data_IF_812738345165
#
_entry.id   IF_812738345165
#
_cell.length_a   1.000
_cell.length_b   1.000
_cell.length_c   1.000
_cell.angle_alpha   90.00
_cell.angle_beta   90.00
_cell.angle_gamma   90.00
#
_symmetry.space_group_name_H-M   'P 1'
#
loop_
_entity.id
_entity.type
_entity.pdbx_description
1 polymer ?
#
# COMPACT_ATOMS: atom_id res chain seq x y z
N UNK A 1 -8.63 -0.74 26.58
CA UNK A 1 -8.91 -1.10 25.46
C UNK A 1 -9.94 -0.98 23.80
N UNK A 2 -8.88 -0.49 22.76
CA UNK A 2 -10.17 0.42 21.85
C UNK A 2 -11.07 -0.75 21.06
N UNK A 3 -11.68 0.18 20.44
CA UNK A 3 -12.57 -0.79 19.47
C UNK A 3 -12.60 -1.94 18.66
N UNK A 4 -11.83 -1.56 18.11
CA UNK A 4 -10.22 -2.23 17.19
C UNK A 4 -10.21 -3.41 17.71
N UNK A 5 -9.08 -3.11 19.29
CA UNK A 5 -8.60 -4.34 19.62
C UNK A 5 -10.36 -5.54 19.93
N UNK A 6 -11.11 -4.76 20.88
CA UNK A 6 -13.06 -5.55 21.11
C UNK A 6 -12.73 -6.58 20.23
N UNK A 7 -13.14 -5.74 18.83
CA UNK A 7 -13.68 -6.28 17.82
C UNK A 7 -12.66 -7.67 17.55
N UNK A 8 -11.72 -7.63 17.29
CA UNK A 8 -10.71 -8.46 16.79
C UNK A 8 -10.54 -9.63 17.73
N UNK A 9 -11.27 -9.01 19.21
CA UNK A 9 -11.71 -10.56 20.38
C UNK A 9 -12.37 -11.46 20.36
N UNK A 10 -13.79 -10.65 19.65
CA UNK A 10 -14.62 -11.52 19.78
C UNK A 10 -15.10 -11.96 18.46
N UNK A 11 -14.50 -11.73 17.42
CA UNK A 11 -14.06 -12.82 16.40
C UNK A 11 -12.90 -13.90 15.91
N UNK A 12 -13.51 -14.66 15.57
CA UNK A 12 -12.37 -15.63 14.73
C UNK A 12 -11.49 -14.84 13.92
N UNK A 13 -10.37 -14.79 14.28
CA UNK A 13 -9.40 -14.41 13.20
C UNK A 13 -8.17 -15.24 12.93
N UNK A 14 -8.15 -15.28 11.57
CA UNK A 14 -6.82 -15.77 10.60
C UNK A 14 -5.71 -14.84 10.55
N UNK A 15 -4.62 -15.40 10.70
CA UNK A 15 -3.32 -14.07 10.18
C UNK A 15 -2.82 -15.35 9.24
N UNK A 16 -2.83 -14.10 7.95
CA UNK A 16 -2.26 -14.44 6.60
C UNK A 16 -0.86 -13.67 6.49
N UNK A 17 0.07 -14.29 5.40
CA UNK A 17 0.33 -13.27 4.93
C UNK A 17 -0.16 -12.16 4.04
N UNK A 18 0.76 -10.70 3.78
CA UNK A 18 -0.17 -10.03 3.36
C UNK A 18 -0.15 -10.53 1.45
N UNK A 19 1.21 -11.35 0.97
CA UNK A 19 1.24 -11.96 -0.08
C UNK A 19 -0.18 -12.69 -0.72
N UNK A 20 -0.59 -13.09 0.47
CA UNK A 20 -1.61 -14.25 0.72
C UNK A 20 -2.74 -13.36 0.30
N UNK A 21 -3.08 -12.78 0.34
CA UNK A 21 -4.33 -11.76 0.48
C UNK A 21 -4.76 -10.66 -0.55
N UNK A 22 -3.30 -10.03 -1.28
CA UNK A 22 -2.76 -9.31 -2.04
C UNK A 22 -2.10 -9.46 -2.90
N UNK A 23 -1.88 -8.42 -4.10
CA UNK A 23 -0.94 -8.53 -5.29
C UNK A 23 -0.18 -7.33 -5.20
N UNK A 24 1.46 -7.38 -4.59
CA UNK A 24 1.86 -6.60 -4.56
C UNK A 24 2.95 -6.78 -5.28
N UNK A 25 3.05 -5.80 -6.79
CA UNK A 25 3.14 -5.46 -7.92
C UNK A 25 4.07 -4.37 -8.47
N UNK A 26 5.57 -4.26 -8.73
CA UNK A 26 6.43 -3.11 -9.07
C UNK A 26 5.59 -2.13 -9.90
N UNK A 27 6.07 -1.44 -9.92
CA UNK A 27 5.81 0.09 -10.85
C UNK A 27 6.21 -0.09 -12.08
N UNK A 28 6.48 1.02 -13.12
CA UNK A 28 6.53 1.01 -14.21
C UNK A 28 7.64 1.90 -14.34
N UNK A 29 9.56 2.17 -14.31
CA UNK A 29 10.03 3.30 -14.39
C UNK A 29 9.86 4.37 -15.14
N UNK A 30 9.49 5.53 -15.40
CA UNK A 30 9.69 6.85 -15.63
C UNK A 30 10.33 7.84 -15.59
N UNK A 31 10.61 8.53 -16.37
CA UNK A 31 11.17 10.18 -15.86
C UNK A 31 10.61 11.31 -16.61
N UNK A 32 10.71 12.57 -15.64
CA UNK A 32 9.88 13.38 -16.41
C UNK A 32 9.77 14.08 -17.95
N UNK A 33 11.30 13.42 -18.35
CA UNK A 33 11.28 13.74 -19.69
C UNK A 33 10.50 12.40 -20.80
N UNK A 34 10.39 11.42 -20.15
CA UNK A 34 9.65 10.14 -20.73
C UNK A 34 8.16 10.30 -20.47
N UNK A 35 7.19 10.94 -19.82
CA UNK A 35 6.28 11.59 -19.17
C UNK A 35 4.99 11.92 -20.78
N UNK A 36 3.95 11.65 -20.80
CA UNK A 36 2.96 12.06 -21.70
C UNK A 36 2.40 12.98 -20.90
N UNK A 37 1.71 13.97 -22.03
CA UNK A 37 0.61 15.46 -21.31
C UNK A 37 -0.58 14.60 -20.60
N UNK A 38 -0.77 15.33 -19.38
CA UNK A 38 -1.94 14.96 -18.28
C UNK A 38 -1.89 14.81 -17.63
N UNK A 39 -2.65 14.61 -17.07
CA UNK A 39 -3.04 14.83 -15.22
C UNK A 39 -3.25 13.98 -14.27
N UNK A 40 -2.48 12.66 -14.58
CA UNK A 40 -2.43 10.95 -13.71
C UNK A 40 -1.13 11.28 -12.85
N UNK A 41 -1.37 11.49 -11.65
CA UNK A 41 -0.64 11.28 -10.61
C UNK A 41 0.57 10.31 -10.83
N UNK A 42 1.96 10.67 -11.13
CA UNK A 42 3.16 9.61 -10.95
C UNK A 42 3.65 9.53 -9.63
N UNK A 43 3.38 8.18 -8.74
CA UNK A 43 3.49 8.12 -7.72
C UNK A 43 5.06 7.02 -7.87
N UNK A 44 6.02 8.01 -6.96
CA UNK A 44 7.05 7.25 -6.69
C UNK A 44 7.91 7.40 -5.64
N UNK A 45 9.47 7.67 -5.33
CA UNK A 45 9.89 7.44 -3.97
C UNK A 45 9.67 8.96 -2.76
N UNK A 46 8.46 9.49 -3.48
CA UNK A 46 7.74 10.98 -2.46
C UNK A 46 6.75 10.27 -1.68
N UNK A 47 6.51 11.97 -0.65
CA UNK A 47 5.46 11.73 -0.17
C UNK A 47 4.12 12.33 -0.60
N UNK A 48 4.68 12.88 -2.11
CA UNK A 48 3.49 13.43 -2.87
C UNK A 48 3.80 12.96 -4.33
N UNK A 49 2.82 12.69 -5.47
CA UNK A 49 2.88 12.65 -6.59
C UNK A 49 4.10 13.54 -7.09
N UNK A 50 5.17 12.89 -8.19
CA UNK A 50 6.21 13.25 -8.47
C UNK A 50 6.24 14.37 -9.86
N UNK A 51 5.58 14.31 -10.57
CA UNK A 51 4.95 15.03 -11.88
C UNK A 51 3.42 14.11 -12.13
N UNK A 52 2.95 14.53 -13.00
CA UNK A 52 1.87 14.45 -13.61
C UNK A 52 1.99 13.67 -15.10
N UNK A 53 0.86 13.01 -15.56
CA UNK A 53 1.25 11.97 -16.94
C UNK A 53 -0.42 11.98 -17.58
N UNK A 54 -0.32 11.69 -18.60
CA UNK A 54 -1.39 11.29 -19.43
C UNK A 54 -1.93 10.09 -19.39
N UNK A 55 -1.03 9.14 -19.52
CA UNK A 55 -1.24 7.73 -18.81
C UNK A 55 -1.32 6.98 -17.63
N UNK A 56 -2.01 5.70 -17.08
CA UNK A 56 -1.91 5.47 -15.97
C UNK A 56 -1.45 3.94 -16.47
N UNK A 57 -1.16 3.38 -15.21
CA UNK A 57 -0.93 1.90 -15.18
C UNK A 57 -1.37 1.29 -13.84
N UNK A 58 -2.51 1.74 -13.39
CA UNK A 58 -3.21 1.11 -12.19
C UNK A 58 -4.56 2.22 -12.12
N UNK A 59 -5.54 1.63 -11.51
CA UNK A 59 -7.06 1.91 -11.27
C UNK A 59 -7.68 1.55 -10.19
N UNK A 60 -8.83 2.03 -9.67
CA UNK A 60 -9.22 1.88 -8.53
C UNK A 60 -8.96 2.05 -7.07
N UNK A 61 -9.41 1.42 -6.31
CA UNK A 61 -8.60 1.37 -5.35
C UNK A 61 -7.06 0.81 -4.74
N UNK A 62 -5.94 1.41 -4.52
CA UNK A 62 -5.04 1.20 -5.15
C UNK A 62 -3.92 1.47 -3.82
N UNK A 63 -3.21 1.04 -3.26
CA UNK A 63 -2.38 1.49 -1.91
C UNK A 63 -0.69 1.47 -2.77
N UNK A 64 -0.07 2.23 -2.68
CA UNK A 64 1.15 2.33 -3.39
C UNK A 64 2.42 2.11 -1.89
N UNK A 65 3.68 2.07 -2.36
CA UNK A 65 4.51 1.97 -1.26
C UNK A 65 5.97 2.15 -2.31
N UNK A 66 6.88 3.33 -1.81
CA UNK A 66 7.79 4.23 -2.23
C UNK A 66 8.29 3.10 -1.95
N UNK A 67 9.07 3.12 -3.33
CA UNK A 67 10.49 1.57 -3.58
C UNK A 67 11.54 2.30 -3.42
N UNK A 68 12.06 3.78 -3.46
CA UNK A 68 13.33 4.12 -2.80
C UNK A 68 13.54 5.62 -2.45
N UNK A 69 14.37 6.10 -1.96
CA UNK A 69 15.02 7.25 -0.92
C UNK A 69 14.41 7.34 0.03
N UNK A 70 14.68 8.44 0.93
CA UNK A 70 14.52 8.97 2.16
C UNK A 70 13.18 8.59 2.33
N UNK A 71 12.31 8.53 1.65
CA UNK A 71 10.87 7.73 2.27
C UNK A 71 10.58 6.82 2.07
N UNK A 72 11.08 5.67 1.26
CA UNK A 72 11.39 4.30 0.73
C UNK A 72 10.56 3.62 2.08
N UNK A 73 9.41 3.36 1.57
CA UNK A 73 8.26 2.44 2.66
C UNK A 73 7.25 3.15 2.66
N UNK A 74 6.88 4.41 2.56
CA UNK A 74 5.65 5.37 2.17
C UNK A 74 4.77 4.39 2.15
N UNK A 75 3.88 4.83 2.89
CA UNK A 75 1.87 4.37 2.24
C UNK A 75 1.26 5.33 2.20
N UNK A 76 0.58 4.86 0.94
CA UNK A 76 -0.55 5.96 0.50
C UNK A 76 -1.83 5.03 -0.27
N UNK A 77 -2.82 5.99 -0.55
CA UNK A 77 -4.36 5.10 -0.45
C UNK A 77 -4.77 6.25 -1.58
N UNK A 78 -5.00 5.39 -2.92
CA UNK A 78 -5.34 5.81 -3.89
C UNK A 78 -6.62 5.53 -4.48
N UNK A 79 -7.84 6.11 -4.87
CA UNK A 79 -9.23 5.53 -5.20
C UNK A 79 -9.06 6.49 -7.00
N UNK A 80 -8.15 6.31 -7.77
CA UNK A 80 -8.11 7.12 -9.03
C UNK A 80 -7.19 6.64 -9.85
N UNK A 81 -7.15 6.77 -11.45
CA UNK A 81 -5.92 6.48 -11.78
C UNK A 81 -4.34 6.82 -11.69
N UNK A 82 -3.58 5.85 -11.42
CA UNK A 82 -2.14 7.01 -11.23
C UNK A 82 -1.35 5.81 -12.08
N UNK A 83 -0.13 6.23 -11.82
CA UNK A 83 0.96 5.56 -12.94
C UNK A 83 2.05 5.40 -11.55
N UNK A 84 2.19 4.12 -11.68
CA UNK A 84 2.91 3.43 -10.29
C UNK A 84 4.57 3.34 -10.86
N UNK A 85 5.53 4.42 -10.66
CA UNK A 85 6.87 4.55 -11.08
C UNK A 85 7.61 3.89 -10.14
N UNK A 86 8.61 4.63 -9.18
CA UNK A 86 9.63 4.03 -8.42
C UNK A 86 8.80 3.77 -7.18
N UNK A 87 7.92 2.64 -6.97
CA UNK A 87 7.34 2.13 -5.98
C UNK A 87 6.69 0.69 -6.29
N UNK A 88 6.15 0.51 -5.59
CA UNK A 88 5.42 -0.55 -5.54
C UNK A 88 3.41 -0.63 -4.96
N UNK A 89 2.76 -1.08 -5.60
CA UNK A 89 1.12 -0.98 -5.48
C UNK A 89 0.66 -2.43 -4.82
N UNK A 90 0.01 -1.70 -4.34
CA UNK A 90 -0.95 -3.61 -3.11
C UNK A 90 -2.34 -3.50 -3.90
N UNK A 91 -2.56 -4.51 -4.52
CA UNK A 91 -4.26 -4.59 -4.73
C UNK A 91 -4.54 -5.43 -4.11
N UNK A 92 -5.50 -5.60 -3.17
CA UNK A 92 -6.35 -6.76 -2.33
C UNK A 92 -6.93 -7.46 -3.10
N UNK A 93 -7.33 -8.69 -2.79
CA UNK A 93 -8.45 -10.23 -3.10
C UNK A 93 -9.25 -9.83 -2.59
N UNK A 94 -10.38 -8.72 -2.98
CA UNK A 94 -11.94 -7.99 -2.01
C UNK A 94 -12.69 -9.56 -1.75
N UNK A 95 -12.24 -10.26 -2.06
CA UNK A 95 -13.08 -11.40 -1.48
C UNK A 95 -12.94 -12.10 0.07
N UNK A 96 -11.57 -11.68 0.06
CA UNK A 96 -11.06 -11.92 1.76
C UNK A 96 -10.69 -10.33 2.32
N UNK A 97 -10.53 -9.75 1.80
CA UNK A 97 -9.47 -8.40 2.40
C UNK A 97 -9.74 -6.84 2.00
N UNK A 98 -10.83 -6.46 2.54
CA UNK A 98 -10.95 -4.46 2.10
C UNK A 98 -9.45 -3.78 2.07
N UNK A 99 -9.57 -2.86 0.76
CA UNK A 99 -8.06 -2.01 0.56
C UNK A 99 -7.89 -1.07 1.53
N UNK A 100 -8.75 -0.51 1.97
CA UNK A 100 -8.96 0.10 3.03
C UNK A 100 -8.66 -0.08 4.35
N UNK A 101 -8.96 -1.48 4.96
CA UNK A 101 -8.87 -2.44 5.63
C UNK A 101 -6.91 -2.27 6.19
N UNK A 102 -6.50 -2.96 4.95
CA UNK A 102 -5.29 -2.81 4.29
C UNK A 102 -4.15 -1.88 4.82
N UNK A 103 -4.86 -1.19 3.83
CA UNK A 103 -4.17 0.46 4.17
C UNK A 103 -3.90 1.06 5.86
N UNK A 104 -5.11 0.69 6.34
CA UNK A 104 -5.00 0.89 7.84
C UNK A 104 -4.23 0.19 8.72
N UNK A 105 -4.11 -1.18 8.55
CA UNK A 105 -3.07 -2.00 9.00
C UNK A 105 -1.76 -1.47 8.65
N UNK A 106 -1.18 -1.45 7.51
CA UNK A 106 -0.24 -0.96 7.12
C UNK A 106 0.66 0.90 7.72
N UNK A 107 -0.93 1.52 7.65
CA UNK A 107 0.10 2.90 8.43
C UNK A 107 0.14 2.54 9.66
N UNK A 108 -0.58 1.49 10.83
CA UNK A 108 0.09 1.16 11.92
C UNK A 108 1.28 0.77 12.34
N UNK A 109 2.21 -0.21 10.85
CA UNK A 109 3.22 -0.43 11.14
C UNK A 109 3.88 0.08 10.18
N UNK A 110 3.87 1.73 10.08
CA UNK A 110 4.47 2.18 8.90
C UNK A 110 6.01 2.26 9.17
N UNK A 111 6.62 2.20 10.81
CA UNK A 111 7.85 2.76 11.23
C UNK A 111 8.68 1.21 10.93
N UNK A 112 7.82 -0.40 10.85
CA UNK A 112 8.42 -1.30 10.60
C UNK A 112 9.00 -1.60 9.01
N UNK A 113 7.82 -0.48 8.28
CA UNK A 113 8.10 -0.74 6.75
C UNK A 113 9.41 -0.26 6.21
N UNK A 114 9.36 0.91 7.23
CA UNK A 114 10.55 1.95 6.84
C UNK A 114 11.67 1.31 7.36
N UNK A 115 11.94 0.73 8.46
CA UNK A 115 12.68 -0.11 8.80
C UNK A 115 13.29 -1.60 8.10
N UNK A 116 13.03 -1.83 6.89
CA UNK A 116 13.17 -2.76 5.78
C UNK A 116 14.37 -2.21 4.77
N UNK A 117 14.34 -0.45 4.90
CA UNK A 117 14.92 -0.25 4.07
C UNK A 117 16.54 -0.77 3.98
N UNK A 118 17.04 -0.91 2.88
CA UNK A 118 18.33 -1.86 2.82
C UNK A 118 19.07 -0.94 1.31
N UNK A 119 20.36 -1.20 1.09
CA UNK A 119 21.20 -1.07 -0.16
C UNK A 119 21.94 -0.14 0.81
N UNK A 120 23.36 -0.11 -0.06
CA UNK A 120 23.90 0.64 0.14
C UNK A 120 23.90 2.29 -0.87
N UNK A 121 23.75 3.42 -0.34
CA UNK A 121 23.84 4.90 -1.20
C UNK A 121 21.90 4.80 -0.90
N UNK A 122 21.37 5.09 -1.87
CA UNK A 122 19.94 5.03 -2.10
C UNK A 122 19.57 3.53 -1.21
N UNK A 123 18.25 4.15 -0.09
CA UNK A 123 17.76 3.15 0.43
C UNK A 123 16.75 2.59 -0.26
N UNK A 124 16.13 1.37 -0.47
CA UNK A 124 14.99 0.19 -1.10
C UNK A 124 14.61 -0.30 0.17
N UNK A 125 13.12 -0.25 -0.52
CA UNK A 125 11.83 -1.12 0.39
C UNK A 125 11.81 -1.54 -0.73
N UNK A 126 11.55 -3.21 -0.78
CA UNK A 126 10.92 -4.46 -1.61
C UNK A 126 9.70 -5.00 -1.43
N UNK A 127 8.77 -5.32 -2.73
CA UNK A 127 7.64 -5.68 -2.03
C UNK A 127 7.77 -7.13 -1.76
N UNK A 128 8.51 -8.00 -1.88
CA UNK A 128 8.71 -9.01 -1.55
C UNK A 128 8.78 -8.95 0.00
N UNK A 129 9.36 -7.79 0.98
CA UNK A 129 9.71 -7.95 2.13
C UNK A 129 8.43 -7.52 3.10
N UNK A 130 7.97 -6.45 2.28
CA UNK A 130 6.58 -6.15 3.17
C UNK A 130 5.29 -7.49 2.77
N UNK A 131 5.29 -8.03 1.37
CA UNK A 131 4.60 -9.22 1.01
C UNK A 131 4.25 -10.43 2.78
N UNK A 132 5.58 -10.64 3.40
CA UNK A 132 5.57 -11.22 4.15
C UNK A 132 5.06 -10.83 5.66
N UNK A 133 5.02 -9.49 6.08
CA UNK A 133 4.40 -9.38 6.97
C UNK A 133 2.86 -9.70 7.11
N UNK A 134 2.37 -10.18 8.31
CA UNK A 134 1.34 -11.08 8.79
C UNK A 134 -0.04 -9.90 8.79
N UNK A 135 -0.91 -10.09 8.51
CA UNK A 135 -1.62 -9.67 8.91
C UNK A 135 -2.88 -10.21 9.13
N UNK A 136 -3.89 -9.59 10.76
CA UNK A 136 -5.30 -10.07 10.88
C UNK A 136 -5.87 -10.32 10.19
N UNK A 137 -7.02 -11.36 9.21
CA UNK A 137 -8.21 -11.32 8.74
C UNK A 137 -9.34 -11.41 9.26
N UNK A 138 -10.10 -11.30 10.10
CA UNK A 138 -11.16 -10.92 10.51
C UNK A 138 -12.46 -10.98 9.22
N UNK A 139 -14.06 -11.56 9.41
CA UNK A 139 -14.42 -11.52 8.96
C UNK A 139 -14.88 -10.10 7.93
N UNK A 140 -15.75 -10.20 6.56
CA UNK A 140 -15.42 -8.98 5.81
C UNK A 140 -16.32 -7.65 6.55
N UNK A 141 -17.34 -8.42 7.65
CA UNK A 141 -18.25 -6.87 8.39
C UNK A 141 -17.68 -6.59 9.64
N UNK A 142 -16.64 -6.94 9.81
CA UNK A 142 -15.85 -6.72 11.02
C UNK A 142 -14.69 -5.81 10.45
N UNK A 143 -14.02 -6.10 9.50
CA UNK A 143 -13.17 -5.12 8.68
C UNK A 143 -13.76 -3.96 8.18
N UNK A 144 -14.96 -4.07 7.57
CA UNK A 144 -16.07 -2.57 7.34
C UNK A 144 -16.03 -1.55 8.73
N UNK A 145 -16.65 -2.21 9.92
CA UNK A 145 -17.07 -1.47 11.00
C UNK A 145 -15.39 -1.02 11.59
N UNK A 146 -14.42 -1.60 11.40
CA UNK A 146 -12.86 -1.40 11.52
C UNK A 146 -12.55 -0.16 11.01
N UNK A 147 -13.03 -0.55 9.79
CA UNK A 147 -12.47 0.80 8.45
C UNK A 147 -12.99 1.89 8.90
N UNK A 148 -14.79 2.26 9.33
CA UNK A 148 -15.49 3.18 9.78
C UNK A 148 -14.77 3.85 11.11
N UNK A 149 -14.50 2.88 12.09
CA UNK A 149 -13.62 3.74 12.80
C UNK A 149 -12.51 4.65 12.55
N UNK A 150 -12.10 3.71 11.68
CA UNK A 150 -10.43 4.26 11.53
C UNK A 150 -10.17 5.64 10.28
N UNK A 151 -11.36 5.46 9.68
CA UNK A 151 -11.67 6.80 8.65
C UNK A 151 -11.96 7.85 8.48
#
# INVERSE_FOLDING_TARGET
MNNRTKLLKDEKVQWKTLGEVAELKRGTTITAKSKTEGNIPVISGGQKPAYYNGEFNRDGETITVAGSGAYAGFVMYWNEPIFVSDAFSIKANQEIVLPRYIYHFLLSIQSQIHDLKSGGGVPHVYAKDVARFKIPIPPLHIQQEIVAILD
#
